data_IF_712528778369
#
_entry.id   IF_712528778369
#
_cell.length_a   1.000
_cell.length_b   1.000
_cell.length_c   1.000
_cell.angle_alpha   90.00
_cell.angle_beta   90.00
_cell.angle_gamma   90.00
#
_symmetry.space_group_name_H-M   'P 1'
#
loop_
_entity.id
_entity.type
_entity.pdbx_description
1 polymer ?
#
# COMPACT_ATOMS: atom_id res chain seq x y z
N UNK A 1 27.36 -2.38 -2.39
CA UNK A 1 26.65 -1.22 -2.05
C UNK A 1 26.08 -1.21 -3.55
N UNK A 2 25.03 -1.88 -4.14
CA UNK A 2 24.24 -1.78 -5.24
C UNK A 2 23.71 -0.56 -5.89
N UNK A 3 23.22 -0.66 -6.98
CA UNK A 3 23.04 0.19 -8.02
C UNK A 3 21.71 0.96 -7.22
N UNK A 4 20.88 0.01 -6.59
CA UNK A 4 19.32 0.37 -6.26
C UNK A 4 19.43 1.14 -5.29
N UNK A 5 20.28 1.48 -4.23
CA UNK A 5 20.94 2.08 -2.85
C UNK A 5 21.43 3.23 -3.11
N UNK A 6 21.71 3.64 -4.20
CA UNK A 6 22.26 4.91 -4.74
C UNK A 6 21.41 6.06 -5.28
N UNK A 7 20.33 4.82 -5.78
CA UNK A 7 18.91 5.64 -6.15
C UNK A 7 18.30 5.99 -5.23
N UNK A 8 18.19 4.89 -4.04
CA UNK A 8 17.49 5.48 -3.05
C UNK A 8 17.81 6.47 -2.06
N UNK A 9 19.23 6.38 -1.95
CA UNK A 9 19.93 8.19 -1.46
C UNK A 9 19.25 9.28 -2.06
N UNK A 10 19.26 9.18 -3.28
CA UNK A 10 18.88 10.38 -3.54
C UNK A 10 17.39 10.91 -3.78
N UNK A 11 16.54 9.72 -3.79
CA UNK A 11 15.61 9.89 -3.12
C UNK A 11 14.93 10.06 -1.93
N UNK A 12 16.08 9.99 -0.67
CA UNK A 12 15.79 10.37 0.46
C UNK A 12 15.91 12.07 0.80
N UNK A 13 17.58 12.44 -0.19
CA UNK A 13 17.60 13.97 -0.44
C UNK A 13 16.65 14.82 -1.34
N UNK A 14 15.38 14.82 -1.20
CA UNK A 14 14.59 15.50 -1.70
C UNK A 14 15.04 16.77 -1.91
N UNK A 15 15.42 17.77 -1.16
CA UNK A 15 15.99 19.05 -1.08
C UNK A 15 17.03 19.09 -2.40
N UNK A 16 17.84 18.39 -2.36
CA UNK A 16 19.02 18.52 -3.79
C UNK A 16 18.63 19.66 -4.47
N UNK A 17 19.77 20.44 -5.42
CA UNK A 17 19.07 20.84 -6.35
C UNK A 17 18.24 20.04 -7.85
N UNK A 18 19.19 18.62 -8.31
CA UNK A 18 19.01 17.84 -8.80
C UNK A 18 17.68 17.14 -8.65
N UNK A 19 17.51 16.79 -7.50
CA UNK A 19 15.73 16.29 -7.23
C UNK A 19 14.36 17.45 -7.73
N UNK A 20 15.03 18.53 -6.37
CA UNK A 20 14.19 20.18 -7.29
C UNK A 20 13.48 20.00 -8.73
N UNK A 21 14.91 19.79 -9.66
CA UNK A 21 14.73 20.10 -10.59
C UNK A 21 13.86 19.17 -11.64
N UNK A 22 14.43 18.10 -11.18
CA UNK A 22 13.51 16.56 -11.57
C UNK A 22 12.25 16.81 -11.61
N UNK A 23 11.98 16.71 -9.99
CA UNK A 23 10.31 17.33 -9.75
C UNK A 23 9.57 18.03 -10.36
N UNK A 24 10.30 19.18 -10.61
CA UNK A 24 9.67 20.40 -11.02
C UNK A 24 9.07 20.18 -12.99
N UNK A 25 10.09 19.57 -13.27
CA UNK A 25 10.14 19.56 -14.84
C UNK A 25 8.89 18.22 -14.62
N UNK A 26 9.07 17.13 -13.68
CA UNK A 26 7.69 15.54 -14.15
C UNK A 26 6.64 16.07 -13.29
N UNK A 27 6.45 17.07 -12.69
CA UNK A 27 4.72 17.87 -12.21
C UNK A 27 4.64 18.20 -13.43
N UNK A 28 5.35 19.33 -14.03
CA UNK A 28 4.44 19.92 -15.34
C UNK A 28 4.05 19.12 -15.96
N UNK A 29 5.01 17.72 -16.93
CA UNK A 29 4.71 17.13 -17.70
C UNK A 29 3.53 16.10 -17.28
N UNK A 30 3.15 15.76 -15.87
CA UNK A 30 1.66 15.14 -15.48
C UNK A 30 0.75 15.97 -15.10
N UNK A 31 0.82 17.48 -15.39
CA UNK A 31 -0.22 18.22 -15.26
C UNK A 31 -0.68 18.20 -16.99
N UNK A 32 0.06 17.78 -17.91
CA UNK A 32 -0.34 18.17 -19.61
C UNK A 32 -1.12 16.76 -19.63
N UNK A 33 -1.17 15.53 -18.68
CA UNK A 33 -1.56 14.62 -19.44
C UNK A 33 -3.10 14.22 -18.52
N UNK A 34 -3.72 13.46 -19.45
CA UNK A 34 -5.23 13.03 -18.56
C UNK A 34 -5.02 12.87 -16.90
N UNK A 35 -6.31 12.54 -16.53
CA UNK A 35 -6.06 12.20 -14.82
C UNK A 35 -5.69 10.92 -14.50
N UNK A 36 -5.89 9.97 -15.53
CA UNK A 36 -5.85 8.66 -15.40
C UNK A 36 -5.15 8.31 -16.77
N UNK A 37 -3.79 7.82 -17.11
CA UNK A 37 -3.11 7.51 -17.96
C UNK A 37 -2.35 6.34 -17.64
N UNK A 38 -1.57 5.62 -18.35
CA UNK A 38 -1.12 4.48 -18.03
C UNK A 38 0.88 4.58 -18.26
N UNK A 39 1.26 4.52 -17.58
CA UNK A 39 3.02 5.02 -17.37
C UNK A 39 3.60 3.56 -18.44
N UNK A 40 4.54 4.00 -19.15
CA UNK A 40 5.14 2.74 -20.09
C UNK A 40 5.79 2.10 -18.85
N UNK A 41 7.15 3.08 -18.65
CA UNK A 41 8.08 2.58 -17.99
C UNK A 41 7.91 3.30 -16.11
N UNK A 42 8.75 2.80 -15.25
CA UNK A 42 8.62 3.60 -13.96
C UNK A 42 9.14 4.58 -13.70
N UNK A 43 8.91 5.33 -12.96
CA UNK A 43 9.63 6.62 -12.55
C UNK A 43 10.68 6.47 -11.76
N UNK A 44 10.58 5.21 -10.21
CA UNK A 44 10.82 5.17 -9.77
C UNK A 44 11.22 3.08 -9.32
N UNK A 45 12.58 2.83 -10.61
CA UNK A 45 12.40 1.53 -9.64
C UNK A 45 12.84 0.58 -8.77
N UNK A 46 13.91 1.36 -8.02
CA UNK A 46 13.87 1.05 -6.54
C UNK A 46 12.73 0.90 -5.58
N UNK A 47 11.78 1.72 -5.57
CA UNK A 47 10.68 1.81 -4.57
C UNK A 47 9.71 0.63 -5.05
N UNK A 48 9.37 0.57 -5.91
CA UNK A 48 8.23 -0.41 -6.77
C UNK A 48 9.42 -1.99 -6.75
N UNK A 49 10.52 -2.26 -6.95
CA UNK A 49 10.79 -3.51 -6.75
C UNK A 49 10.55 -3.65 -5.34
N UNK A 50 10.68 -2.93 -3.69
CA UNK A 50 10.28 -3.21 -2.81
C UNK A 50 9.30 -3.35 -2.53
N UNK A 51 8.32 -2.91 -3.27
CA UNK A 51 6.97 -2.76 -2.99
C UNK A 51 6.73 -4.18 -3.86
N UNK A 52 7.25 -4.93 -4.31
CA UNK A 52 7.05 -6.60 -4.83
C UNK A 52 6.81 -6.37 -6.24
N UNK A 53 6.45 -5.40 -7.01
CA UNK A 53 7.04 -5.12 -8.66
C UNK A 53 7.59 -6.28 -9.27
N UNK A 54 7.50 -6.75 -9.94
CA UNK A 54 8.69 -7.30 -11.30
C UNK A 54 8.16 -7.62 -12.43
N UNK A 55 9.30 -7.07 -13.51
CA UNK A 55 9.09 -7.22 -14.64
C UNK A 55 8.88 -8.36 -15.15
N UNK A 56 7.79 -8.92 -14.90
CA UNK A 56 7.37 -10.28 -15.83
C UNK A 56 5.85 -10.54 -16.47
N UNK A 57 5.54 -11.42 -16.85
CA UNK A 57 4.39 -11.27 -17.96
C UNK A 57 3.41 -12.57 -17.63
N UNK A 58 4.30 -13.45 -16.71
CA UNK A 58 3.63 -14.58 -16.10
C UNK A 58 3.00 -14.30 -14.65
N UNK A 59 1.77 -14.51 -14.04
CA UNK A 59 1.24 -14.20 -12.74
C UNK A 59 1.10 -15.51 -12.24
N UNK A 60 0.20 -16.08 -12.63
CA UNK A 60 -0.61 -17.20 -12.64
C UNK A 60 0.77 -18.70 -11.72
N UNK A 61 1.51 -18.65 -12.87
CA UNK A 61 2.72 -19.39 -12.59
C UNK A 61 3.45 -19.23 -11.65
N UNK A 62 3.76 -18.01 -11.23
CA UNK A 62 4.54 -17.84 -10.12
C UNK A 62 4.06 -17.72 -8.91
N UNK A 63 4.90 -18.63 -7.90
CA UNK A 63 4.17 -18.58 -6.41
C UNK A 63 3.86 -17.44 -5.64
N UNK A 64 4.95 -16.39 -5.63
CA UNK A 64 5.15 -15.38 -4.61
C UNK A 64 3.76 -14.14 -5.21
N UNK A 65 3.12 -14.35 -6.29
CA UNK A 65 1.97 -13.30 -7.09
C UNK A 65 1.13 -14.20 -7.04
N UNK A 66 1.14 -15.22 -7.25
CA UNK A 66 0.10 -16.28 -8.11
C UNK A 66 -1.57 -16.21 -6.71
N UNK A 67 -1.25 -15.82 -5.56
CA UNK A 67 -2.32 -15.15 -4.36
C UNK A 67 -3.16 -14.25 -5.22
N UNK A 68 -2.54 -13.08 -5.38
CA UNK A 68 -3.28 -12.40 -5.83
C UNK A 68 -4.83 -12.65 -7.14
N UNK A 69 -4.67 -13.50 -7.92
CA UNK A 69 -5.88 -14.10 -8.80
C UNK A 69 -6.56 -15.13 -7.51
N UNK A 70 -6.83 -15.31 -6.99
CA UNK A 70 -7.76 -15.71 -5.95
C UNK A 70 -9.24 -14.97 -5.75
N UNK A 71 -10.28 -15.59 -6.22
CA UNK A 71 -11.77 -14.23 -6.02
C UNK A 71 -11.74 -13.38 -4.85
N UNK A 72 -11.40 -14.10 -3.71
CA UNK A 72 -11.43 -12.85 -2.36
C UNK A 72 -10.54 -12.09 -2.73
N UNK A 73 -9.49 -11.56 -3.88
CA UNK A 73 -8.67 -10.56 -3.96
C UNK A 73 -9.01 -9.68 -4.91
N UNK A 74 -10.56 -9.52 -5.20
CA UNK A 74 -11.10 -8.95 -6.40
C UNK A 74 -10.97 -7.63 -5.40
N UNK A 75 -11.34 -6.62 -6.27
CA UNK A 75 -11.36 -5.06 -5.46
C UNK A 75 -11.04 -4.70 -4.01
N UNK A 76 -9.38 -5.38 -4.30
CA UNK A 76 -8.67 -5.38 -2.99
C UNK A 76 -8.78 -3.41 -2.28
N UNK A 77 -9.04 -2.16 -2.88
CA UNK A 77 -8.88 -0.89 -3.02
C UNK A 77 -9.80 -0.49 -2.38
N UNK A 78 -11.10 -1.07 -2.95
CA UNK A 78 -12.55 -0.50 -1.91
C UNK A 78 -12.47 -0.96 -0.57
N UNK A 79 -12.17 -2.50 -0.17
CA UNK A 79 -12.63 -2.55 1.35
C UNK A 79 -10.82 -1.92 2.42
N UNK A 80 -10.44 -1.16 1.29
CA UNK A 80 -8.94 -0.85 2.37
C UNK A 80 -7.93 -1.89 2.84
N UNK A 81 -7.89 -2.70 1.51
CA UNK A 81 -6.78 -3.93 2.05
C UNK A 81 -5.53 -3.78 1.13
N UNK A 82 -5.30 -2.31 0.64
CA UNK A 82 -3.89 -2.02 0.13
C UNK A 82 -3.19 -1.54 1.34
N UNK A 83 -1.76 -1.68 0.93
CA UNK A 83 -0.49 -0.91 2.55
C UNK A 83 -1.41 0.47 2.66
N UNK A 84 -2.00 1.55 1.69
CA UNK A 84 -2.57 2.60 1.66
C UNK A 84 -3.76 2.47 2.89
N UNK A 85 -4.60 1.69 2.41
CA UNK A 85 -6.02 1.84 3.17
C UNK A 85 -5.83 1.33 4.10
N UNK A 86 -4.86 0.67 4.60
CA UNK A 86 -4.71 -0.38 6.32
C UNK A 86 -4.03 1.10 6.84
N UNK A 87 -3.63 1.55 6.48
CA UNK A 87 -3.14 2.88 7.40
C UNK A 87 -4.09 3.93 8.33
N UNK A 88 -5.10 4.35 7.19
CA UNK A 88 -6.31 5.00 7.64
C UNK A 88 -7.07 3.78 8.72
N UNK A 89 -7.51 2.55 8.51
CA UNK A 89 -8.05 1.70 9.24
C UNK A 89 -7.14 1.65 10.42
N UNK A 90 -6.31 2.12 11.00
CA UNK A 90 -5.96 2.42 13.00
C UNK A 90 -5.53 0.54 13.04
N UNK A 91 -5.08 -0.54 12.37
CA UNK A 91 -5.36 -1.62 12.97
C UNK A 91 -3.46 -1.31 13.67
N UNK A 92 -3.26 -2.39 14.32
CA UNK A 92 -1.73 -2.36 14.95
C UNK A 92 -2.26 -3.43 16.04
N UNK A 93 -0.98 -3.55 16.94
CA UNK A 93 -0.45 -4.43 18.13
C UNK A 93 -0.23 -3.37 19.12
N UNK A 94 -0.21 -3.93 20.60
CA UNK A 94 -0.35 -2.98 22.09
C UNK A 94 -1.56 -2.26 22.06
N UNK A 95 -1.37 -1.70 23.31
CA UNK A 95 -2.34 -0.83 23.71
C UNK A 95 -2.80 0.31 23.38
N UNK A 96 -2.54 1.07 22.40
CA UNK A 96 -2.63 1.67 21.54
C UNK A 96 -3.78 1.52 20.36
N UNK A 97 -3.98 0.58 20.06
CA UNK A 97 -4.55 -0.13 19.34
C UNK A 97 -5.99 -0.90 19.80
N UNK A 98 -6.76 -0.12 21.18
CA UNK A 98 -7.71 -0.93 21.50
C UNK A 98 -8.85 -0.67 20.73
N UNK A 99 -8.90 0.10 20.14
CA UNK A 99 -9.89 0.62 18.86
C UNK A 99 -10.58 -0.48 18.04
N UNK A 100 -9.53 -1.00 17.88
CA UNK A 100 -9.31 -2.35 16.45
C UNK A 100 -9.10 -3.73 16.87
N UNK A 101 -9.61 -3.76 18.29
CA UNK A 101 -9.50 -5.24 18.62
C UNK A 101 -10.82 -5.73 18.02
N UNK A 102 -10.09 -7.22 17.15
CA UNK A 102 -10.76 -8.24 16.71
C UNK A 102 -11.07 -7.88 15.30
N UNK A 103 -10.40 -6.76 14.67
CA UNK A 103 -10.06 -6.82 13.09
C UNK A 103 -10.51 -5.65 12.67
N UNK A 104 -12.01 -5.20 13.38
CA UNK A 104 -12.44 -3.56 12.73
C UNK A 104 -12.93 -2.67 13.69
N UNK A 105 -12.84 -1.39 13.49
CA UNK A 105 -13.53 -0.66 14.69
C UNK A 105 -15.02 -1.08 15.11
N UNK A 106 -15.89 -1.25 13.89
CA UNK A 106 -17.10 -1.49 13.85
C UNK A 106 -17.24 -2.89 14.40
N UNK A 107 -16.46 -3.86 14.34
CA UNK A 107 -16.29 -5.30 15.05
C UNK A 107 -16.07 -4.96 16.68
N UNK A 108 -14.92 -4.53 17.08
CA UNK A 108 -14.74 -3.77 18.90
C UNK A 108 -15.48 -3.22 19.66
N UNK A 109 -16.69 -2.09 18.56
CA UNK A 109 -17.85 -1.63 18.81
C UNK A 109 -19.14 -2.72 19.23
N UNK A 110 -19.28 -3.08 18.03
CA UNK A 110 -20.24 -4.72 18.57
C UNK A 110 -19.74 -5.37 19.34
N UNK A 111 -18.92 -5.88 19.79
CA UNK A 111 -18.20 -7.20 20.64
C UNK A 111 -18.61 -6.43 22.49
N UNK A 112 -18.51 -4.98 22.38
CA UNK A 112 -18.51 -4.40 23.55
C UNK A 112 -19.63 -3.77 23.82
N UNK A 113 -21.13 -3.67 22.86
CA UNK A 113 -21.98 -3.14 22.79
C UNK A 113 -22.80 -4.35 22.46
N UNK A 114 -22.41 -5.51 22.31
CA UNK A 114 -23.26 -7.29 23.09
C UNK A 114 -23.39 -7.75 24.22
N UNK A 115 -24.56 -7.57 24.99
CA UNK A 115 -24.90 -8.06 26.31
C UNK A 115 -24.86 -9.54 26.05
N UNK A 116 -23.93 -10.57 26.95
CA UNK A 116 -23.66 -11.65 26.86
C UNK A 116 -24.71 -12.54 28.12
N UNK A 117 -25.64 -13.22 27.56
CA UNK A 117 -26.67 -14.28 28.51
C UNK A 117 -26.46 -15.36 28.09
N UNK A 118 -26.01 -15.89 29.88
CA UNK A 118 -25.29 -17.36 29.43
C UNK A 118 -26.33 -17.80 30.18
N UNK A 119 -26.68 -18.93 29.48
CA UNK A 119 -28.11 -19.58 29.95
C UNK A 119 -28.50 -20.26 31.50
N UNK A 120 -26.53 -20.69 32.00
CA UNK A 120 -26.78 -20.72 33.52
C UNK A 120 -25.22 -19.97 34.41
N UNK A 121 -25.91 -19.21 35.25
CA UNK A 121 -24.87 -18.07 36.06
C UNK A 121 -23.70 -18.95 36.21
#
# INVERSE_FOLDING_TARGET
MGPYEYIQELWRKKQSDVMRFLLRVRCWQYRQLSALHRAPRLTRPDKTRRLGYKAKQAIRRNPDTQWITKPVHTHREMPGLTSAGRRSCGLGKCRKFHHTIGGSRCAAWRRRNTLQLHRYC
#
